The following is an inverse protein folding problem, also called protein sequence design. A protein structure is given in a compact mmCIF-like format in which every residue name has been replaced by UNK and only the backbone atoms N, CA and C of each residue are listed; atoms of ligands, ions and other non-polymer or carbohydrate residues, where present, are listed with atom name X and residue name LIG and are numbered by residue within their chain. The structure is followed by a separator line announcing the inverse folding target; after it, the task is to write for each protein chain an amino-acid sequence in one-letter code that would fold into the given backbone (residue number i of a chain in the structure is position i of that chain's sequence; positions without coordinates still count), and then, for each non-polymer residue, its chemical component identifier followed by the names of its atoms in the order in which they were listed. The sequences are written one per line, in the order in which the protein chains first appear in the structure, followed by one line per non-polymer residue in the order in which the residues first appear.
data_IF_490071375965
#
_entry.id   IF_490071375965
#
_cell.length_a   1.000
_cell.length_b   1.000
_cell.length_c   1.000
_cell.angle_alpha   90.00
_cell.angle_beta   90.00
_cell.angle_gamma   90.00
#
_symmetry.space_group_name_H-M   'P 1'
#
loop_
_entity.id
_entity.type
_entity.pdbx_description
1 polymer ?
#
# COMPACT_ATOMS: atom_id res chain seq x y z
N UNK A 1 -6.38 5.56 -3.96
CA UNK A 1 -7.33 5.30 -4.53
C UNK A 1 -7.94 4.92 -5.50
N UNK A 2 -7.05 6.46 -6.84
CA UNK A 2 -7.21 6.25 -8.53
C UNK A 2 -6.31 5.20 -8.67
N UNK A 3 -5.28 4.60 -8.40
CA UNK A 3 -4.58 3.88 -9.40
C UNK A 3 -5.36 2.33 -9.22
N UNK A 4 -6.18 1.91 -8.36
CA UNK A 4 -6.63 0.95 -8.27
C UNK A 4 -8.10 0.59 -9.33
N UNK A 5 -8.77 2.01 -9.75
CA UNK A 5 -9.43 2.40 -10.95
C UNK A 5 -8.83 1.85 -12.15
N UNK A 6 -7.59 2.56 -12.47
CA UNK A 6 -6.73 2.08 -13.40
C UNK A 6 -6.14 0.59 -13.96
N UNK A 7 -5.86 -0.02 -13.02
CA UNK A 7 -5.88 -1.60 -12.63
C UNK A 7 -6.44 -2.58 -13.05
N UNK A 8 -7.95 -1.93 -12.75
CA UNK A 8 -9.07 -3.42 -13.20
C UNK A 8 -9.71 -2.94 -14.82
N UNK A 9 -9.36 -1.93 -15.46
CA UNK A 9 -9.81 -1.98 -16.93
C UNK A 9 -8.28 -2.87 -17.85
N UNK A 10 -7.19 -2.66 -17.23
CA UNK A 10 -5.93 -3.03 -17.88
C UNK A 10 -6.14 -4.40 -17.51
N UNK A 11 -6.43 -5.00 -16.43
CA UNK A 11 -6.44 -6.47 -15.94
C UNK A 11 -7.86 -7.10 -16.87
N UNK A 12 -8.62 -6.51 -16.98
CA UNK A 12 -9.80 -6.85 -18.11
C UNK A 12 -10.08 -7.44 -19.20
N UNK A 13 -8.30 -6.12 -19.72
CA UNK A 13 -8.26 -6.35 -21.37
C UNK A 13 -7.13 -7.46 -21.58
N UNK A 14 -6.43 -7.41 -20.36
CA UNK A 14 -5.44 -8.61 -20.56
C UNK A 14 -5.76 -10.05 -20.35
N UNK A 15 -7.65 -10.36 -19.47
CA UNK A 15 -7.99 -11.62 -19.72
C UNK A 15 -8.54 -11.83 -20.64
N UNK A 16 -9.20 -10.37 -21.40
CA UNK A 16 -9.85 -10.93 -22.40
C UNK A 16 -8.86 -11.34 -23.73
N UNK A 17 -7.13 -10.94 -23.89
CA UNK A 17 -6.52 -11.41 -24.29
C UNK A 17 -6.24 -12.81 -24.50
N UNK A 18 -5.68 -13.38 -23.38
CA UNK A 18 -5.31 -14.55 -23.00
C UNK A 18 -6.74 -15.29 -23.15
N UNK A 19 -7.79 -14.82 -23.28
CA UNK A 19 -9.31 -15.63 -23.43
C UNK A 19 -9.24 -16.01 -24.97
N UNK A 20 -8.84 -14.72 -25.98
CA UNK A 20 -9.10 -15.30 -27.16
C UNK A 20 -7.41 -15.57 -27.78
N UNK A 21 -6.30 -16.20 -27.34
CA UNK A 21 -5.73 -16.59 -27.42
C UNK A 21 -5.43 -17.88 -27.27
N UNK A 22 -6.48 -18.36 -26.05
CA UNK A 22 -6.97 -19.42 -25.70
C UNK A 22 -8.22 -20.49 -26.42
N UNK A 23 -8.61 -19.65 -27.26
CA UNK A 23 -9.83 -19.94 -28.34
C UNK A 23 -9.27 -20.67 -29.85
N UNK A 24 -8.59 -19.29 -30.27
CA UNK A 24 -7.73 -19.71 -31.48
C UNK A 24 -7.14 -21.12 -31.76
N UNK A 25 -6.58 -21.63 -30.49
CA UNK A 25 -6.02 -22.90 -30.68
C UNK A 25 -6.75 -24.37 -30.80
N UNK A 26 -6.62 -24.69 -32.57
CA UNK A 26 -7.40 -25.74 -32.97
C UNK A 26 -6.51 -27.42 -32.34
N UNK A 27 -5.18 -27.61 -31.80
CA UNK A 27 -4.48 -28.56 -31.74
C UNK A 27 -4.24 -29.19 -30.36
N UNK A 28 -4.79 -30.10 -29.99
CA UNK A 28 -4.15 -30.14 -28.17
C UNK A 28 -3.14 -30.12 -28.10
N UNK A 29 -2.20 -30.43 -28.83
CA UNK A 29 -0.72 -30.31 -28.41
C UNK A 29 0.01 -28.93 -28.19
N UNK A 30 -0.71 -28.24 -28.88
CA UNK A 30 -0.54 -26.44 -29.32
C UNK A 30 -1.30 -26.00 -28.47
N UNK A 31 -2.48 -26.14 -28.15
CA UNK A 31 -3.26 -25.63 -26.77
C UNK A 31 -2.49 -26.23 -25.46
N UNK A 32 -1.81 -27.23 -25.14
CA UNK A 32 -0.89 -27.75 -24.28
C UNK A 32 0.15 -26.66 -23.66
N UNK A 33 1.01 -26.05 -25.09
CA UNK A 33 1.70 -25.00 -25.30
C UNK A 33 1.13 -23.52 -25.15
N UNK A 34 0.37 -23.44 -25.18
CA UNK A 34 -0.39 -22.20 -25.25
C UNK A 34 -0.62 -21.91 -23.60
N UNK A 35 -1.62 -22.66 -23.46
CA UNK A 35 -1.67 -22.87 -21.85
C UNK A 35 -0.73 -22.45 -21.02
N UNK A 36 0.49 -23.38 -21.26
CA UNK A 36 1.71 -22.97 -20.81
C UNK A 36 2.40 -21.70 -20.66
N UNK A 37 2.08 -21.04 -22.36
CA UNK A 37 2.79 -19.89 -22.31
C UNK A 37 1.71 -18.69 -22.18
N UNK A 38 0.64 -18.60 -21.72
CA UNK A 38 -0.58 -18.32 -21.10
C UNK A 38 -0.23 -17.99 -18.96
N UNK A 39 0.67 -19.01 -18.69
CA UNK A 39 0.64 -19.41 -17.39
C UNK A 39 1.31 -18.33 -17.16
N UNK A 40 2.80 -18.91 -17.42
CA UNK A 40 3.85 -17.77 -17.55
C UNK A 40 3.68 -16.57 -17.88
N UNK A 41 3.00 -15.85 -18.70
CA UNK A 41 3.02 -14.77 -19.12
C UNK A 41 1.93 -14.10 -18.07
N UNK A 42 1.01 -14.73 -17.53
CA UNK A 42 -0.16 -13.93 -16.43
C UNK A 42 0.41 -13.88 -15.07
N UNK A 43 1.78 -15.00 -14.54
CA UNK A 43 2.17 -14.67 -13.25
C UNK A 43 3.48 -13.94 -13.56
N UNK A 44 4.01 -13.32 -14.62
CA UNK A 44 4.80 -12.38 -15.03
C UNK A 44 4.02 -10.97 -14.53
N UNK A 45 2.98 -10.94 -15.45
CA UNK A 45 1.98 -9.75 -15.12
C UNK A 45 1.73 -9.39 -13.93
N UNK A 46 0.81 -10.81 -12.86
CA UNK A 46 0.90 -10.42 -11.81
C UNK A 46 2.26 -9.75 -10.65
N UNK A 47 2.96 -10.36 -10.90
CA UNK A 47 4.21 -10.74 -10.04
C UNK A 47 4.78 -9.25 -10.45
N UNK A 48 4.77 -8.71 -11.74
CA UNK A 48 5.46 -7.07 -12.25
C UNK A 48 4.29 -6.06 -11.67
N UNK A 49 3.10 -6.03 -11.15
CA UNK A 49 2.03 -5.45 -10.54
C UNK A 49 2.52 -5.44 -9.42
N UNK A 50 2.47 -6.68 -8.57
CA UNK A 50 3.11 -6.60 -6.75
C UNK A 50 4.51 -5.80 -7.03
N UNK A 51 5.59 -6.11 -7.76
CA UNK A 51 6.47 -5.29 -7.77
C UNK A 51 6.39 -3.87 -7.87
N UNK A 52 5.33 -3.23 -8.76
CA UNK A 52 4.85 -1.72 -8.79
C UNK A 52 4.44 -1.23 -7.87
N UNK A 53 3.50 -1.74 -6.66
CA UNK A 53 2.78 -1.56 -5.86
C UNK A 53 3.71 -1.77 -4.77
N UNK A 54 4.56 -2.66 -4.75
CA UNK A 54 5.65 -2.28 -3.58
C UNK A 54 6.49 -1.34 -3.39
N UNK A 55 7.31 -0.46 -4.88
CA UNK A 55 7.97 0.19 -5.41
C UNK A 55 7.03 1.55 -5.25
N UNK A 56 5.46 1.73 -5.44
CA UNK A 56 5.09 2.79 -4.94
C UNK A 56 4.49 2.84 -3.55
N UNK A 57 4.08 2.06 -2.73
CA UNK A 57 4.20 2.21 -1.49
C UNK A 57 5.26 2.87 -0.55
N UNK A 58 6.43 2.41 -1.25
CA UNK A 58 8.20 2.99 -0.56
C UNK A 58 8.13 4.14 -0.93
N UNK A 59 8.14 4.58 -2.31
CA UNK A 59 7.73 5.77 -2.99
C UNK A 59 6.86 6.94 -2.10
N UNK A 60 5.98 5.96 -1.95
CA UNK A 60 4.78 7.60 -1.78
C UNK A 60 4.91 7.34 -0.03
N UNK A 61 5.66 6.58 0.88
CA UNK A 61 5.64 6.81 1.97
C UNK A 61 7.03 7.43 2.14
N UNK A 62 8.23 7.33 1.64
CA UNK A 62 9.32 8.21 1.69
C UNK A 62 8.85 9.70 1.51
N UNK A 63 7.99 9.94 0.12
CA UNK A 63 8.04 11.38 0.07
C UNK A 63 6.77 11.94 1.23
N UNK A 64 5.94 10.98 1.50
CA UNK A 64 5.22 11.77 2.36
C UNK A 64 5.87 12.48 4.05
N UNK A 65 6.60 11.71 4.11
CA UNK A 65 7.57 11.37 5.28
C UNK A 65 8.81 13.08 5.42
N UNK A 66 9.45 12.79 4.13
CA UNK A 66 10.60 13.43 3.47
C UNK A 66 10.09 15.31 3.13
N UNK A 67 9.23 15.00 2.31
CA UNK A 67 9.28 15.88 1.33
C UNK A 67 7.09 16.91 1.83
N UNK A 68 6.68 16.40 2.07
CA UNK A 68 5.49 16.74 2.69
C UNK A 68 4.90 16.30 4.30
N UNK A 69 6.05 16.53 4.81
CA UNK A 69 5.69 16.53 6.76
C UNK A 69 4.38 16.68 6.98
N UNK A 70 4.03 17.85 6.20
CA UNK A 70 3.34 19.00 7.15
C UNK A 70 1.81 18.20 6.39
N UNK A 71 1.81 17.84 5.65
CA UNK A 71 -0.12 17.00 4.93
C UNK A 71 0.25 15.77 5.82
N UNK A 72 1.11 15.15 6.33
CA UNK A 72 1.01 14.04 7.13
C UNK A 72 0.44 14.56 8.48
N UNK A 73 1.04 15.32 9.17
CA UNK A 73 0.89 16.04 10.70
C UNK A 73 -0.93 16.37 10.53
N UNK A 74 -1.40 16.60 9.69
CA UNK A 74 -2.71 17.17 9.60
C UNK A 74 -3.38 15.78 9.24
N UNK A 75 -3.09 14.64 9.35
CA UNK A 75 -4.16 13.99 9.42
C UNK A 75 -3.87 12.90 10.66
N UNK A 76 -2.75 13.08 11.17
CA UNK A 76 -2.56 12.63 12.34
C UNK A 76 -3.60 13.63 13.90
N UNK A 77 -3.25 14.77 13.65
CA UNK A 77 -4.31 15.93 14.43
C UNK A 77 -5.84 15.31 14.72
N UNK A 78 -6.11 14.94 13.59
CA UNK A 78 -7.55 14.63 13.42
C UNK A 78 -7.96 13.20 14.58
N UNK A 79 -7.17 12.71 14.86
CA UNK A 79 -7.33 11.38 15.46
C UNK A 79 -6.79 11.11 17.13
N UNK A 80 -6.00 12.33 17.29
CA UNK A 80 -5.82 12.18 18.77
C UNK A 80 -6.82 13.03 19.36
N UNK A 81 -6.84 12.66 20.27
CA UNK A 81 -7.93 13.47 21.61
C UNK A 81 -7.48 14.87 22.09
N UNK A 82 -8.19 15.89 21.63
CA UNK A 82 -8.33 16.82 21.26
C UNK A 82 -8.16 17.54 23.01
N UNK A 83 -6.86 17.84 23.46
CA UNK A 83 -6.59 18.54 24.75
C UNK A 83 -7.14 19.59 25.00
N UNK A 84 -8.30 20.48 23.49
CA UNK A 84 -8.38 21.83 23.37
C UNK A 84 -10.06 21.56 23.84
N UNK A 85 -10.93 20.31 23.96
CA UNK A 85 -12.10 20.21 24.11
C UNK A 85 -11.85 19.35 24.99
N UNK A 86 -12.21 19.11 26.59
CA UNK A 86 -12.53 18.96 27.64
C UNK A 86 -13.45 20.02 28.23
N UNK A 87 -14.74 20.25 28.62
CA UNK A 87 -14.83 18.41 28.85
C UNK A 87 -15.62 17.64 28.31
N UNK A 88 -15.32 16.20 28.37
CA UNK A 88 -16.49 15.09 27.93
C UNK A 88 -17.21 15.13 29.11
N UNK A 89 -18.52 15.78 28.84
CA UNK A 89 -19.98 15.46 28.97
C UNK A 89 -19.85 13.97 29.76
N UNK A 90 -19.36 13.44 30.75
CA UNK A 90 -19.94 12.01 31.28
C UNK A 90 -21.33 12.77 31.75
N UNK A 91 -22.33 11.87 31.15
CA UNK A 91 -23.88 11.98 31.71
C UNK A 91 -23.28 11.62 33.13
N UNK A 92 -23.72 12.61 34.23
CA UNK A 92 -23.15 12.48 35.66
C UNK A 92 -22.19 12.76 36.60
N UNK A 93 -20.60 13.35 35.47
CA UNK A 93 -19.68 13.74 36.32
C UNK A 93 -19.91 15.45 36.20
N UNK A 94 -19.63 16.12 37.95
CA UNK A 94 -19.78 17.42 38.18
C UNK A 94 -18.95 18.18 37.44
N UNK A 95 -19.95 19.59 36.74
CA UNK A 95 -19.22 20.31 36.27
C UNK A 95 -18.20 20.80 36.37
N UNK A 96 -16.94 21.02 35.67
CA UNK A 96 -15.90 22.45 35.49
C UNK A 96 -14.87 21.74 36.50
N UNK A 97 -13.95 21.37 36.34
CA UNK A 97 -12.40 21.45 36.58
C UNK A 97 -11.99 22.09 35.51
N UNK A 98 -11.63 23.10 35.21
CA UNK A 98 -10.98 23.94 34.24
C UNK A 98 -9.40 23.35 34.42
N UNK A 99 -8.68 22.56 33.50
CA UNK A 99 -7.08 22.39 34.04
C UNK A 99 -6.44 23.01 33.90
N UNK A 100 -5.69 23.27 35.23
CA UNK A 100 -4.82 24.38 35.48
C UNK A 100 -4.13 24.55 34.43
N UNK A 101 -3.21 25.56 33.71
CA UNK A 101 -2.02 25.47 32.98
C UNK A 101 -1.21 24.71 32.70
N UNK A 102 -0.36 24.51 33.96
CA UNK A 102 0.17 23.10 34.28
C UNK A 102 -0.12 21.35 33.96
N UNK A 103 -1.31 21.56 33.70
CA UNK A 103 -2.13 20.36 33.84
C UNK A 103 -2.49 19.98 31.47
N UNK A 104 -2.44 21.27 31.24
CA UNK A 104 -2.86 21.66 29.97
C UNK A 104 -1.50 21.27 29.47
N UNK A 105 -0.69 21.48 29.58
CA UNK A 105 0.96 21.57 29.22
C UNK A 105 1.27 20.60 29.04
N UNK A 106 1.29 19.47 30.36
CA UNK A 106 1.35 17.60 30.43
C UNK A 106 0.59 17.35 29.70
N UNK A 107 -0.52 17.86 28.83
CA UNK A 107 -1.66 16.99 27.95
C UNK A 107 -1.06 17.03 26.52
N UNK A 108 -0.79 18.54 26.28
CA UNK A 108 -0.24 18.55 25.17
C UNK A 108 0.93 18.25 24.82
N UNK A 109 2.12 18.49 25.48
CA UNK A 109 3.67 17.30 25.77
C UNK A 109 3.12 15.89 25.66
N UNK A 110 1.90 15.53 25.96
CA UNK A 110 1.97 13.84 26.18
C UNK A 110 1.31 13.47 24.77
N UNK A 111 0.04 14.61 23.91
CA UNK A 111 -0.48 13.81 22.54
C UNK A 111 0.87 14.13 21.92
N UNK A 112 2.07 15.51 22.14
CA UNK A 112 2.67 15.35 20.76
C UNK A 112 3.89 14.26 20.43
N UNK A 113 4.47 13.59 21.71
CA UNK A 113 4.90 12.45 22.28
C UNK A 113 4.06 11.26 21.44
N UNK A 114 2.85 11.07 21.68
CA UNK A 114 1.78 9.65 21.06
C UNK A 114 1.52 10.05 19.61
N UNK A 115 1.70 11.55 18.83
CA UNK A 115 1.69 11.60 17.53
C UNK A 115 2.98 11.41 16.79
N UNK A 116 3.74 11.87 17.49
CA UNK A 116 5.98 11.24 17.19
C UNK A 116 5.93 9.38 16.76
N UNK A 117 5.31 9.23 18.19
CA UNK A 117 5.14 7.26 18.05
C UNK A 117 4.14 6.79 16.89
N UNK A 118 3.03 7.02 17.03
CA UNK A 118 2.09 7.03 15.66
C UNK A 118 2.98 6.91 14.66
N UNK A 119 3.38 8.06 14.37
CA UNK A 119 3.86 8.45 12.95
C UNK A 119 5.61 7.61 12.99
N UNK A 120 6.42 7.66 13.49
CA UNK A 120 7.84 6.30 13.46
C UNK A 120 6.96 5.11 12.93
N UNK A 121 5.72 4.86 14.08
CA UNK A 121 5.65 3.17 14.02
C UNK A 121 5.20 2.71 12.27
N UNK A 122 3.95 3.97 12.05
CA UNK A 122 3.64 3.93 10.52
C UNK A 122 4.69 3.96 9.54
N UNK A 123 5.47 4.65 9.84
CA UNK A 123 6.19 4.97 8.68
C UNK A 123 7.10 3.63 8.28
N UNK A 124 7.30 3.33 9.87
CA UNK A 124 8.19 1.84 9.52
C UNK A 124 7.63 0.11 9.23
N UNK A 125 5.79 0.45 9.12
CA UNK A 125 5.17 -0.74 8.97
C UNK A 125 5.11 -0.72 7.47
N UNK A 126 4.69 0.48 6.85
CA UNK A 126 4.46 0.96 5.31
C UNK A 126 5.92 0.72 4.78
N UNK A 127 7.35 1.04 5.23
CA UNK A 127 8.11 0.46 4.33
C UNK A 127 8.82 -1.04 4.64
N UNK A 128 8.76 -1.61 6.00
CA UNK A 128 9.09 -3.12 5.82
C UNK A 128 7.70 -3.57 4.88
N UNK A 129 6.63 -3.79 5.00
CA UNK A 129 5.61 -3.71 4.16
C UNK A 129 6.20 -3.90 2.20
N UNK A 130 6.18 -2.95 2.04
CA UNK A 130 6.68 -2.02 1.20
C UNK A 130 8.28 -3.37 0.59
N UNK A 131 9.28 -3.39 1.27
CA UNK A 131 10.03 -4.10 1.22
C UNK A 131 10.02 -5.39 1.10
N UNK A 132 9.07 -6.13 2.09
CA UNK A 132 9.00 -7.76 1.69
C UNK A 132 8.14 -7.53 0.70
N UNK A 133 7.16 -6.69 -0.05
CA UNK A 133 6.45 -6.96 -1.26
C UNK A 133 7.29 -7.06 -2.21
N UNK A 134 8.14 -6.04 -2.22
CA UNK A 134 9.38 -6.50 -3.59
C UNK A 134 10.28 -7.72 -3.25
N UNK A 135 10.75 -7.56 -1.71
CA UNK A 135 11.50 -9.21 -1.39
C UNK A 135 11.34 -10.44 -2.26
N UNK A 136 9.88 -10.53 -2.15
CA UNK A 136 8.83 -11.68 -2.35
C UNK A 136 8.89 -11.42 -3.97
N UNK A 137 8.18 -10.44 -4.53
CA UNK A 137 7.76 -10.04 -6.02
C UNK A 137 8.99 -10.34 -7.13
N UNK A 138 9.68 -9.40 -6.64
CA UNK A 138 10.86 -8.94 -7.96
C UNK A 138 11.92 -10.53 -8.28
N UNK A 139 12.27 -11.08 -6.85
CA UNK A 139 12.96 -12.63 -7.74
C UNK A 139 12.31 -13.25 -8.79
N UNK A 140 10.85 -13.41 -8.08
CA UNK A 140 9.52 -14.02 -8.80
C UNK A 140 9.76 -13.69 -10.32
N UNK A 141 9.10 -12.22 -10.41
CA UNK A 141 9.56 -11.89 -11.60
C UNK A 141 10.94 -11.23 -12.52
N UNK A 142 11.81 -11.71 -12.21
CA UNK A 142 13.41 -11.85 -12.71
C UNK A 142 13.64 -13.20 -12.86
N UNK A 143 13.30 -13.87 -12.82
CA UNK A 143 13.12 -15.50 -12.88
C UNK A 143 12.31 -15.78 -14.14
N UNK A 144 11.05 -15.06 -14.05
CA UNK A 144 10.26 -15.48 -15.45
C UNK A 144 10.32 -14.52 -16.29
N UNK A 145 10.92 -13.47 -16.49
CA UNK A 145 11.72 -12.55 -17.50
C UNK A 145 12.89 -13.46 -18.17
N UNK A 146 13.64 -13.83 -17.05
CA UNK A 146 14.94 -14.78 -17.79
C UNK A 146 14.31 -15.74 -18.54
N UNK A 147 13.56 -16.67 -18.09
CA UNK A 147 12.77 -17.76 -18.69
C UNK A 147 11.94 -17.49 -20.17
N UNK A 148 11.34 -16.49 -20.04
CA UNK A 148 11.32 -15.92 -21.05
C UNK A 148 11.64 -15.64 -22.44
N UNK A 149 12.72 -14.35 -21.56
CA UNK A 149 13.78 -14.38 -22.95
C UNK A 149 14.68 -15.54 -23.57
N UNK A 150 14.62 -16.55 -22.90
CA UNK A 150 15.64 -17.94 -22.99
C UNK A 150 14.41 -18.38 -24.54
N UNK A 151 13.25 -18.01 -24.42
CA UNK A 151 12.23 -18.81 -25.49
C UNK A 151 12.52 -18.05 -26.90
N UNK A 152 12.76 -16.93 -27.10
CA UNK A 152 12.85 -15.85 -27.92
C UNK A 152 14.21 -15.98 -28.86
N UNK A 153 15.02 -16.38 -28.30
CA UNK A 153 16.05 -16.60 -29.07
C UNK A 153 16.70 -18.08 -29.47
#
# INVERSE_FOLDING_TARGET
MEFLFLLVPVSAVFIIILFLAMVFEKKLEDRLRAIRSIYIYALSFISLCVTLIGIGMIAYTSLSFTVFPKALNQDYTYRLMNCETYPMKLEGAATGTTMTASEKETCLAREEKAIAEEKDGRFQSQMLSGIIMLLVALPIYLIHFFVLRKREE
#
